data_IF_650325669343
#
_entry.id   IF_650325669343
#
_cell.length_a   1.000
_cell.length_b   1.000
_cell.length_c   1.000
_cell.angle_alpha   90.00
_cell.angle_beta   90.00
_cell.angle_gamma   90.00
#
_symmetry.space_group_name_H-M   'P 1'
#
loop_
_entity.id
_entity.type
_entity.pdbx_description
1 polymer ?
#
# COMPACT_ATOMS: atom_id res chain seq x y z
N UNK A 1 50.63 -0.52 70.51
CA UNK A 1 51.40 -1.92 70.40
C UNK A 1 52.01 -2.21 68.99
N UNK A 2 53.06 -2.72 68.96
CA UNK A 2 53.05 -3.32 67.60
C UNK A 2 53.36 -2.64 66.34
N UNK A 3 54.67 -1.77 66.17
CA UNK A 3 55.60 -1.69 64.77
C UNK A 3 55.15 -2.87 64.05
N UNK A 4 55.33 -3.33 62.87
CA UNK A 4 56.00 -3.02 61.34
C UNK A 4 55.51 -2.46 60.08
N UNK A 5 55.54 -1.69 58.84
CA UNK A 5 57.32 -0.75 58.46
C UNK A 5 57.67 -1.96 57.10
N UNK A 6 57.98 -1.71 55.72
CA UNK A 6 57.78 -0.29 55.14
C UNK A 6 57.71 -0.47 53.70
N UNK A 7 57.80 0.94 53.11
CA UNK A 7 58.15 1.36 51.75
C UNK A 7 57.46 0.39 50.54
N UNK A 8 57.70 0.90 49.67
CA UNK A 8 58.27 2.63 48.45
C UNK A 8 57.55 2.37 46.95
N UNK A 9 57.87 3.63 46.09
CA UNK A 9 58.42 5.03 46.18
C UNK A 9 57.21 5.81 45.66
N UNK A 10 56.86 6.85 45.62
CA UNK A 10 57.61 8.31 45.17
C UNK A 10 58.05 8.14 43.64
N UNK A 11 58.31 8.87 42.39
CA UNK A 11 57.92 10.32 42.73
C UNK A 11 57.87 11.64 41.53
N UNK A 12 56.98 12.42 41.79
CA UNK A 12 56.91 13.77 40.39
C UNK A 12 56.13 13.31 39.28
N UNK A 13 55.73 15.22 38.69
CA UNK A 13 55.93 16.03 39.64
C UNK A 13 54.31 16.52 38.42
N UNK A 14 53.16 17.63 38.93
CA UNK A 14 53.53 19.33 39.05
C UNK A 14 54.12 20.02 37.83
N UNK A 15 53.19 20.97 37.43
CA UNK A 15 52.78 22.41 38.56
C UNK A 15 51.56 23.12 37.71
N UNK A 16 50.76 24.43 38.29
CA UNK A 16 49.52 25.03 37.63
C UNK A 16 49.88 26.18 36.64
N UNK A 17 48.68 26.52 35.97
CA UNK A 17 47.76 27.64 36.54
C UNK A 17 46.80 28.39 35.37
N UNK A 18 46.28 28.68 35.86
CA UNK A 18 45.21 29.66 35.32
C UNK A 18 45.17 31.50 35.37
N UNK A 19 44.43 31.96 34.90
CA UNK A 19 43.32 32.67 34.85
C UNK A 19 42.84 33.26 33.40
N UNK A 20 41.34 33.61 33.39
CA UNK A 20 40.56 34.91 33.10
C UNK A 20 40.63 35.32 31.51
N UNK A 21 39.07 35.54 31.51
CA UNK A 21 38.66 36.75 30.62
C UNK A 21 39.78 37.03 29.25
N UNK A 22 38.20 37.26 28.28
CA UNK A 22 37.02 38.06 27.74
C UNK A 22 36.21 37.24 26.17
N UNK A 23 34.93 37.44 26.70
CA UNK A 23 33.93 36.88 25.13
C UNK A 23 33.98 38.01 24.21
N UNK A 24 33.54 37.22 22.47
CA UNK A 24 33.25 37.86 21.46
C UNK A 24 32.47 37.12 21.37
N UNK A 25 31.33 37.77 20.00
CA UNK A 25 30.26 37.06 19.47
C UNK A 25 30.32 36.92 18.20
N UNK A 26 30.29 35.66 18.20
CA UNK A 26 30.24 34.85 16.67
C UNK A 26 29.53 34.12 16.20
N UNK A 27 28.34 33.92 15.28
CA UNK A 27 27.32 33.18 14.73
C UNK A 27 28.40 32.40 13.43
N UNK A 28 28.44 31.04 14.14
CA UNK A 28 28.06 30.01 12.49
C UNK A 28 27.78 28.24 12.44
N UNK A 29 26.84 27.52 11.69
CA UNK A 29 27.15 26.59 11.33
C UNK A 29 26.39 25.40 12.79
N UNK A 30 25.59 25.11 13.21
CA UNK A 30 25.05 23.69 12.92
C UNK A 30 25.52 22.95 11.84
N UNK A 31 26.24 21.57 11.65
CA UNK A 31 26.78 21.20 10.70
C UNK A 31 26.85 19.32 11.28
N UNK A 32 25.84 18.12 10.69
CA UNK A 32 26.13 16.96 10.57
C UNK A 32 26.18 16.43 11.91
N UNK A 33 24.97 16.14 12.54
CA UNK A 33 24.83 14.79 13.45
C UNK A 33 23.71 13.68 11.78
N UNK A 34 24.61 13.29 10.99
CA UNK A 34 23.89 12.37 9.96
C UNK A 34 24.14 11.32 10.44
N UNK A 35 23.24 10.02 11.18
CA UNK A 35 23.63 8.92 10.76
C UNK A 35 24.27 8.35 10.12
N UNK A 36 25.00 6.95 9.91
CA UNK A 36 25.26 6.19 9.06
C UNK A 36 24.12 5.43 8.25
N UNK A 37 24.47 5.58 6.79
CA UNK A 37 23.79 4.79 6.01
C UNK A 37 23.96 3.62 5.81
N UNK A 38 23.12 2.30 5.42
CA UNK A 38 23.24 1.26 5.67
C UNK A 38 24.30 1.07 4.34
N UNK A 39 25.94 0.46 4.39
CA UNK A 39 26.34 -0.11 3.09
C UNK A 39 26.30 -1.62 2.98
N UNK A 40 25.32 -1.36 2.15
CA UNK A 40 25.05 -2.59 0.63
C UNK A 40 26.27 -2.56 -0.07
N UNK A 41 26.89 -3.93 -0.92
CA UNK A 41 27.40 -3.77 -1.68
C UNK A 41 27.16 -3.20 -2.95
N UNK A 42 28.23 -2.59 -3.97
CA UNK A 42 28.26 -2.43 -5.57
C UNK A 42 27.60 -0.77 -5.47
N UNK A 43 28.35 0.29 -5.79
CA UNK A 43 28.14 1.48 -6.13
C UNK A 43 27.49 0.88 -7.88
N UNK A 44 26.20 0.40 -8.05
CA UNK A 44 25.99 0.71 -9.61
C UNK A 44 25.05 1.84 -9.21
N UNK A 45 25.76 3.13 -10.24
CA UNK A 45 25.09 4.33 -10.61
C UNK A 45 23.50 4.25 -11.14
N UNK A 46 22.87 4.63 -10.40
CA UNK A 46 21.46 4.24 -10.55
C UNK A 46 21.02 5.65 -10.26
N UNK A 47 21.15 6.01 -11.93
CA UNK A 47 20.98 7.41 -12.18
C UNK A 47 19.01 8.01 -12.75
N UNK A 48 18.71 7.25 -11.77
CA UNK A 48 16.96 7.08 -11.34
C UNK A 48 16.87 7.66 -10.05
N UNK A 49 17.52 6.83 -9.29
CA UNK A 49 17.78 7.67 -7.65
C UNK A 49 18.20 8.84 -8.12
N UNK A 50 18.90 9.52 -8.87
CA UNK A 50 19.76 10.96 -9.00
C UNK A 50 18.17 11.65 -9.59
N UNK A 51 17.78 11.62 -10.43
CA UNK A 51 16.62 12.32 -10.75
C UNK A 51 15.33 12.67 -9.55
N UNK A 52 15.50 11.88 -8.61
CA UNK A 52 14.61 12.42 -7.63
C UNK A 52 15.38 12.37 -6.33
N UNK A 53 16.08 13.38 -6.47
CA UNK A 53 16.65 13.71 -5.06
C UNK A 53 16.19 14.43 -3.49
N UNK A 54 15.29 15.35 -4.82
CA UNK A 54 14.74 16.33 -3.90
C UNK A 54 13.24 15.85 -3.52
N UNK A 55 13.07 14.72 -3.45
CA UNK A 55 11.76 14.10 -3.21
C UNK A 55 10.58 14.00 -4.41
N UNK A 56 9.20 13.71 -4.33
CA UNK A 56 8.54 14.02 -5.07
C UNK A 56 7.82 15.16 -5.33
N UNK A 57 7.09 15.38 -6.57
CA UNK A 57 6.57 16.47 -7.00
C UNK A 57 5.00 16.52 -5.99
N UNK A 58 5.14 17.81 -5.57
CA UNK A 58 3.97 17.82 -4.50
C UNK A 58 2.58 18.93 -5.35
N UNK A 59 3.02 20.10 -5.99
CA UNK A 59 2.29 20.97 -7.29
C UNK A 59 1.37 19.52 -8.51
N UNK A 60 0.01 20.35 -8.16
CA UNK A 60 -0.80 19.99 -9.10
C UNK A 60 -0.42 20.89 -10.32
N UNK A 61 -0.39 20.30 -11.45
CA UNK A 61 -0.39 20.84 -12.61
C UNK A 61 -1.32 21.81 -13.24
N UNK A 62 -1.09 22.79 -14.11
CA UNK A 62 -2.15 23.62 -14.80
C UNK A 62 -3.26 23.21 -15.49
N UNK A 63 -2.96 22.13 -16.27
CA UNK A 63 -3.72 21.43 -17.04
C UNK A 63 -4.81 20.51 -16.51
N UNK A 64 -4.29 19.51 -15.07
CA UNK A 64 -4.82 19.09 -14.72
C UNK A 64 -6.09 20.16 -13.93
N UNK A 65 -5.32 21.09 -13.01
CA UNK A 65 -6.43 21.84 -11.73
C UNK A 65 -7.70 22.54 -12.87
N UNK A 66 -7.41 22.71 -14.70
CA UNK A 66 -7.86 23.31 -15.90
C UNK A 66 -9.36 22.05 -15.44
N UNK A 67 -8.66 21.10 -15.67
CA UNK A 67 -9.51 20.23 -15.75
C UNK A 67 -10.74 19.65 -14.65
N UNK A 68 -9.86 19.45 -13.66
CA UNK A 68 -10.36 19.25 -12.43
C UNK A 68 -11.68 20.40 -11.72
N UNK A 69 -11.26 21.56 -12.31
CA UNK A 69 -12.55 22.69 -11.94
C UNK A 69 -12.98 22.25 -13.21
N UNK A 70 -13.38 22.10 -14.17
CA UNK A 70 -14.28 21.96 -15.15
C UNK A 70 -15.17 20.48 -14.96
N UNK A 71 -14.58 19.48 -14.59
CA UNK A 71 -15.26 18.12 -14.36
C UNK A 71 -16.08 18.61 -12.92
N UNK A 72 -15.77 19.04 -11.85
CA UNK A 72 -16.26 19.80 -10.81
C UNK A 72 -17.71 20.48 -10.87
N UNK A 73 -17.27 21.36 -11.79
CA UNK A 73 -18.23 22.46 -12.61
C UNK A 73 -19.41 22.04 -13.79
N UNK A 74 -19.26 20.82 -14.33
CA UNK A 74 -20.11 20.11 -14.72
C UNK A 74 -20.71 19.27 -13.81
N UNK A 75 -20.06 18.02 -13.02
CA UNK A 75 -21.01 17.30 -12.20
C UNK A 75 -21.45 17.37 -11.14
N UNK A 76 -21.06 18.75 -10.30
CA UNK A 76 -21.43 18.97 -9.40
C UNK A 76 -22.84 20.04 -9.41
N UNK A 77 -23.58 20.07 -8.25
CA UNK A 77 -24.88 21.54 -7.85
C UNK A 77 -24.26 22.42 -7.24
N UNK A 78 -24.92 23.37 -7.23
CA UNK A 78 -24.97 24.54 -6.51
C UNK A 78 -24.27 25.40 -6.51
N UNK A 79 -23.30 25.71 -5.29
CA UNK A 79 -21.94 26.48 -5.60
C UNK A 79 -20.91 26.52 -6.97
N UNK A 80 -20.70 24.96 -7.05
CA UNK A 80 -19.60 24.37 -8.58
C UNK A 80 -19.95 25.03 -8.89
N UNK A 81 -21.37 25.19 -9.69
CA UNK A 81 -21.74 25.74 -11.00
C UNK A 81 -21.21 27.40 -10.88
N UNK A 82 -20.43 27.98 -10.02
CA UNK A 82 -21.01 29.79 -10.21
C UNK A 82 -19.36 30.02 -9.57
N UNK A 83 -18.84 29.03 -8.55
CA UNK A 83 -17.11 29.51 -7.94
C UNK A 83 -16.64 30.02 -9.37
N UNK A 84 -15.80 31.19 -8.84
CA UNK A 84 -14.56 30.76 -10.16
C UNK A 84 -13.67 30.37 -10.04
N UNK A 85 -12.61 29.99 -11.27
CA UNK A 85 -11.52 29.18 -11.25
C UNK A 85 -10.15 29.75 -10.02
N UNK A 86 -10.00 30.94 -9.73
CA UNK A 86 -9.28 31.79 -8.94
C UNK A 86 -9.65 31.11 -7.33
N UNK A 87 -10.49 30.81 -7.21
CA UNK A 87 -10.88 30.22 -6.19
C UNK A 87 -11.42 28.79 -5.57
N UNK A 88 -11.32 27.76 -6.74
CA UNK A 88 -11.70 26.32 -7.05
C UNK A 88 -10.24 25.91 -6.61
N UNK A 89 -10.15 25.52 -5.16
CA UNK A 89 -9.02 24.87 -4.08
C UNK A 89 -8.64 23.59 -4.77
N UNK A 90 -7.65 22.87 -5.06
CA UNK A 90 -7.04 21.92 -5.63
C UNK A 90 -5.82 21.38 -4.73
N UNK A 91 -5.61 20.29 -4.56
CA UNK A 91 -4.02 19.49 -3.81
C UNK A 91 -4.51 18.43 -3.96
N UNK A 92 -2.78 17.33 -4.23
CA UNK A 92 -2.29 16.19 -3.93
C UNK A 92 -2.84 15.39 -3.08
N UNK A 93 -3.91 14.20 -3.41
CA UNK A 93 -3.75 13.40 -2.43
C UNK A 93 -3.32 11.90 -2.52
N UNK A 94 -1.94 11.76 -1.30
CA UNK A 94 -1.37 10.91 -1.27
C UNK A 94 -2.19 9.37 -0.87
N UNK A 95 -1.37 8.28 -1.61
CA UNK A 95 -1.78 7.14 -0.77
C UNK A 95 -1.78 6.06 -2.22
N UNK A 96 -2.01 6.21 -3.37
CA UNK A 96 -1.87 5.16 -4.36
C UNK A 96 -0.96 4.87 -5.58
N UNK A 97 -0.62 3.93 -6.05
CA UNK A 97 0.67 3.38 -6.88
C UNK A 97 -0.59 3.27 -7.89
N UNK A 98 -1.49 2.87 -8.14
CA UNK A 98 -2.25 2.65 -9.71
C UNK A 98 -2.76 4.47 -10.16
N UNK A 99 -3.21 5.19 -9.07
CA UNK A 99 -4.17 6.02 -9.82
C UNK A 99 -3.55 7.41 -9.23
N UNK A 100 -4.10 8.45 -10.04
CA UNK A 100 -3.59 9.93 -9.35
C UNK A 100 -4.98 10.52 -8.37
N UNK A 101 -5.23 10.89 -7.52
CA UNK A 101 -6.12 11.59 -6.75
C UNK A 101 -5.45 13.03 -6.53
N UNK A 102 -6.95 13.98 -6.19
CA UNK A 102 -7.04 15.33 -6.17
C UNK A 102 -8.13 15.63 -5.25
N UNK A 103 -7.91 16.41 -3.78
CA UNK A 103 -8.91 17.15 -3.55
C UNK A 103 -9.54 18.05 -3.59
N UNK A 104 -10.42 18.38 -4.32
CA UNK A 104 -11.25 19.50 -4.53
C UNK A 104 -12.18 20.09 -3.93
N UNK A 105 -11.81 21.40 -3.46
CA UNK A 105 -12.68 22.03 -2.49
C UNK A 105 -13.09 23.36 -2.55
N UNK A 106 -14.07 23.89 -1.62
CA UNK A 106 -14.76 25.27 -2.15
C UNK A 106 -14.29 25.91 -0.67
N UNK A 107 -13.17 27.14 -0.96
CA UNK A 107 -12.67 27.83 0.06
C UNK A 107 -14.13 28.27 1.54
N UNK A 108 -13.31 28.61 2.92
CA UNK A 108 -14.43 28.42 3.59
C UNK A 108 -15.21 29.30 3.85
N UNK A 109 -14.64 30.43 2.73
CA UNK A 109 -15.42 32.15 2.94
C UNK A 109 -16.65 31.76 1.65
N UNK A 110 -16.82 30.99 1.15
CA UNK A 110 -17.58 30.55 -0.21
C UNK A 110 -18.72 29.61 0.33
N UNK A 111 -20.07 30.09 0.46
CA UNK A 111 -21.26 29.51 1.44
C UNK A 111 -21.65 28.61 -0.19
N UNK A 112 -22.13 27.48 0.57
CA UNK A 112 -23.10 26.56 -0.39
C UNK A 112 -24.63 26.81 -0.32
N UNK A 113 -24.99 26.20 -1.57
CA UNK A 113 -26.40 27.17 -1.69
C UNK A 113 -27.51 25.95 -1.72
N UNK A 114 -26.86 24.47 -1.82
CA UNK A 114 -28.11 23.31 -1.15
C UNK A 114 -26.83 22.22 -0.47
N UNK A 115 -27.41 21.45 -0.68
CA UNK A 115 -26.80 20.08 -0.17
C UNK A 115 -25.38 19.85 -0.74
N UNK A 116 -25.15 20.25 -1.84
CA UNK A 116 -23.96 20.28 -2.64
C UNK A 116 -22.56 19.64 -1.49
N UNK A 117 -21.25 18.81 -1.52
CA UNK A 117 -20.25 19.01 -0.73
C UNK A 117 -19.83 19.92 -0.83
N UNK A 118 -18.83 20.24 0.17
CA UNK A 118 -17.79 21.39 0.37
C UNK A 118 -16.95 20.89 -0.47
N UNK A 119 -16.54 19.48 -0.04
CA UNK A 119 -15.18 18.84 -0.36
C UNK A 119 -15.56 17.54 -1.31
N UNK A 120 -14.43 17.18 -2.23
CA UNK A 120 -14.97 16.03 -3.55
C UNK A 120 -13.53 15.57 -3.76
N UNK A 121 -13.40 14.39 -4.04
CA UNK A 121 -12.14 13.65 -4.24
C UNK A 121 -12.25 13.30 -5.89
N UNK A 122 -11.30 13.82 -6.65
CA UNK A 122 -11.69 13.34 -7.85
C UNK A 122 -10.28 12.28 -8.05
N UNK A 123 -10.90 11.35 -8.60
CA UNK A 123 -9.61 9.98 -9.16
C UNK A 123 -9.41 10.21 -10.54
N UNK A 124 -8.26 10.63 -10.92
CA UNK A 124 -8.32 10.22 -12.40
C UNK A 124 -7.92 8.85 -12.93
N UNK A 125 -8.45 8.09 -13.65
CA UNK A 125 -7.76 7.23 -14.06
C UNK A 125 -6.35 6.81 -14.20
N UNK A 126 -5.29 5.87 -13.92
CA UNK A 126 -3.82 5.50 -14.83
C UNK A 126 -4.20 4.77 -15.87
N UNK A 127 -3.08 4.85 -16.64
CA UNK A 127 -3.05 4.06 -17.69
C UNK A 127 -3.44 2.62 -17.93
N UNK A 128 -3.26 2.19 -16.44
CA UNK A 128 -3.53 0.84 -16.53
C UNK A 128 -5.31 0.24 -16.87
N UNK A 129 -5.80 1.01 -16.89
CA UNK A 129 -7.55 1.24 -17.17
C UNK A 129 -7.87 0.81 -18.59
N UNK A 130 -7.03 -0.51 -19.00
CA UNK A 130 -6.85 -0.39 -21.03
C UNK A 130 -8.02 -1.35 -20.64
N UNK A 131 -9.62 -0.64 -20.98
CA UNK A 131 -10.71 -1.66 -21.30
C UNK A 131 -11.64 -0.87 -21.38
N UNK A 132 -12.75 -0.91 -22.32
CA UNK A 132 -14.39 -0.46 -22.06
C UNK A 132 -14.46 -1.00 -20.74
N UNK A 133 -14.76 -2.94 -20.81
CA UNK A 133 -15.38 -3.73 -20.14
C UNK A 133 -14.53 -3.79 -18.72
N UNK A 134 -13.32 -3.06 -18.56
CA UNK A 134 -12.81 -2.83 -17.25
C UNK A 134 -13.67 -1.75 -16.40
N UNK A 135 -13.78 -0.38 -17.13
CA UNK A 135 -14.15 0.56 -16.70
C UNK A 135 -15.81 0.71 -16.32
N UNK A 136 -16.58 -0.28 -16.68
CA UNK A 136 -17.87 -0.89 -16.94
C UNK A 136 -18.24 -1.54 -15.86
N UNK A 137 -16.95 -2.61 -15.53
CA UNK A 137 -17.30 -3.48 -13.97
C UNK A 137 -16.71 -2.35 -12.93
N UNK A 138 -15.96 -1.57 -12.90
CA UNK A 138 -15.35 -0.89 -12.14
C UNK A 138 -16.37 0.35 -11.20
N UNK A 139 -17.12 0.53 -12.70
CA UNK A 139 -18.27 2.10 -12.41
C UNK A 139 -19.44 1.32 -11.57
N UNK A 140 -20.39 -0.30 -11.92
CA UNK A 140 -21.17 -0.93 -11.67
C UNK A 140 -20.78 -1.31 -9.89
N UNK A 141 -19.49 -1.52 -9.77
CA UNK A 141 -18.85 -1.89 -8.69
C UNK A 141 -18.81 -1.10 -7.23
N UNK A 142 -18.27 0.37 -7.92
CA UNK A 142 -18.36 1.49 -6.87
C UNK A 142 -19.83 1.81 -6.58
N UNK A 143 -20.78 1.90 -7.85
CA UNK A 143 -22.21 2.36 -7.43
C UNK A 143 -22.95 1.47 -6.30
N UNK A 144 -22.37 0.02 -6.74
CA UNK A 144 -23.17 -1.32 -5.94
C UNK A 144 -22.59 -0.82 -4.37
N UNK A 145 -21.15 -0.46 -4.33
CA UNK A 145 -20.48 -0.35 -2.64
C UNK A 145 -20.99 1.39 -2.17
N UNK A 146 -21.37 2.06 -3.13
CA UNK A 146 -22.13 3.38 -2.88
C UNK A 146 -23.23 3.37 -2.24
N UNK A 147 -24.18 2.38 -2.94
CA UNK A 147 -25.97 2.34 -2.43
C UNK A 147 -25.75 1.34 -1.35
N UNK A 148 -24.93 0.87 -1.36
CA UNK A 148 -24.63 -0.13 -0.14
C UNK A 148 -24.45 0.49 0.97
N UNK A 149 -23.68 1.83 1.60
CA UNK A 149 -22.42 2.58 2.55
C UNK A 149 -21.55 1.57 2.58
N UNK A 150 -21.06 0.84 1.92
CA UNK A 150 -19.83 0.35 2.26
C UNK A 150 -18.43 0.68 1.77
N UNK A 151 -18.50 2.01 0.86
CA UNK A 151 -17.83 3.04 0.41
C UNK A 151 -18.25 4.43 0.19
N UNK A 152 -17.43 5.09 -0.55
CA UNK A 152 -17.75 6.44 -0.09
C UNK A 152 -19.05 6.85 -1.35
N UNK A 153 -19.48 7.49 -1.03
CA UNK A 153 -20.93 8.21 -2.39
C UNK A 153 -19.86 8.73 -3.73
N UNK A 154 -20.57 8.46 -4.46
CA UNK A 154 -20.45 8.89 -6.09
C UNK A 154 -21.18 10.10 -6.25
N UNK A 155 -20.44 10.75 -6.99
CA UNK A 155 -20.56 11.83 -7.54
C UNK A 155 -21.08 12.51 -9.17
N UNK A 156 -19.85 11.60 -9.86
CA UNK A 156 -19.85 11.50 -11.72
C UNK A 156 -19.02 10.45 -11.52
N UNK A 157 -18.83 10.30 -13.44
CA UNK A 157 -18.16 9.54 -13.80
C UNK A 157 -18.22 9.62 -15.06
N UNK A 158 -16.51 10.19 -15.76
CA UNK A 158 -16.77 10.57 -17.00
C UNK A 158 -15.19 9.68 -17.73
N UNK A 159 -14.99 9.54 -18.76
CA UNK A 159 -13.65 8.61 -19.41
C UNK A 159 -12.72 8.65 -18.59
N UNK A 160 -12.26 9.96 -17.88
CA UNK A 160 -10.83 10.59 -17.48
C UNK A 160 -10.75 9.80 -15.78
N UNK A 161 -12.04 9.49 -15.25
CA UNK A 161 -12.36 9.71 -13.98
C UNK A 161 -13.37 9.06 -12.84
N UNK A 162 -13.31 9.81 -12.03
CA UNK A 162 -14.66 10.11 -11.35
C UNK A 162 -14.51 10.96 -9.99
N UNK A 163 -15.98 11.36 -9.79
CA UNK A 163 -15.90 12.13 -8.35
C UNK A 163 -16.38 11.10 -7.05
N UNK A 164 -16.00 11.73 -6.35
CA UNK A 164 -16.58 10.42 -5.04
C UNK A 164 -16.59 11.35 -3.99
N UNK A 165 -16.87 10.79 -2.80
CA UNK A 165 -17.28 11.67 -1.61
C UNK A 165 -15.54 11.44 -0.76
N UNK A 166 -15.10 13.03 -0.60
CA UNK A 166 -14.24 13.18 0.69
C UNK A 166 -14.44 12.85 1.43
N UNK A 167 -14.11 11.58 2.33
CA UNK A 167 -14.60 11.19 4.00
C UNK A 167 -12.83 12.07 4.75
N UNK A 168 -13.29 12.62 5.72
CA UNK A 168 -12.02 12.96 6.95
C UNK A 168 -11.95 11.58 7.40
N UNK A 169 -10.57 11.52 7.71
CA UNK A 169 -10.39 10.26 7.64
C UNK A 169 -8.53 9.93 7.75
N UNK A 170 -7.75 9.02 7.81
CA UNK A 170 -6.45 8.86 8.09
C UNK A 170 -6.44 7.50 7.29
N UNK A 171 -5.67 7.15 6.86
CA UNK A 171 -4.92 6.17 6.24
C UNK A 171 -4.24 5.44 7.14
N UNK A 172 -4.31 4.10 7.19
CA UNK A 172 -3.45 3.28 8.12
C UNK A 172 -1.92 3.58 7.48
N UNK A 173 -1.02 3.52 8.40
CA UNK A 173 0.72 2.89 8.20
C UNK A 173 0.57 1.84 7.97
N UNK A 174 2.10 1.18 7.59
CA UNK A 174 2.72 -0.25 7.55
C UNK A 174 2.63 -0.45 8.99
N UNK A 175 3.25 0.13 9.84
CA UNK A 175 3.08 0.01 11.15
C UNK A 175 2.08 -0.53 11.97
N UNK A 176 1.01 -0.09 11.86
CA UNK A 176 -0.28 -0.35 12.68
C UNK A 176 -1.08 -1.79 12.18
N UNK A 177 -0.70 -1.82 10.93
CA UNK A 177 -1.18 -3.34 10.24
C UNK A 177 -0.94 -4.57 11.73
N UNK A 178 -0.02 -3.74 12.29
CA UNK A 178 0.33 -5.28 13.32
C UNK A 178 -0.08 -4.99 14.50
N UNK A 179 -0.71 -4.25 14.66
CA UNK A 179 -1.61 -3.92 15.91
C UNK A 179 -2.74 -4.99 16.56
N UNK A 180 -3.04 -5.47 17.39
CA UNK A 180 -3.81 -6.94 17.54
C UNK A 180 -5.54 -6.22 17.57
N UNK A 181 -5.67 -5.20 17.89
CA UNK A 181 -6.86 -4.26 17.70
C UNK A 181 -7.33 -3.88 16.00
N UNK A 182 -6.82 -3.50 15.38
CA UNK A 182 -6.62 -2.86 13.71
C UNK A 182 -6.17 -4.20 13.25
N UNK A 183 -5.81 -5.12 13.69
CA UNK A 183 -5.51 -6.42 12.64
C UNK A 183 -6.71 -7.50 13.02
N UNK A 184 -7.76 -7.36 14.03
CA UNK A 184 -8.65 -7.82 14.04
C UNK A 184 -10.32 -7.53 13.18
N UNK A 185 -9.93 -6.04 13.64
CA UNK A 185 -10.96 -5.28 12.74
C UNK A 185 -10.91 -5.42 11.22
N UNK A 186 -9.46 -5.43 10.61
CA UNK A 186 -9.43 -5.63 9.46
C UNK A 186 -9.90 -7.26 9.18
N UNK A 187 -9.45 -7.82 9.95
CA UNK A 187 -10.10 -9.50 9.76
C UNK A 187 -11.65 -9.42 9.71
N UNK A 188 -12.01 -8.51 10.65
CA UNK A 188 -13.53 -8.82 10.40
C UNK A 188 -14.09 -7.71 9.21
N UNK A 189 -13.64 -6.64 8.80
CA UNK A 189 -14.00 -6.07 7.90
C UNK A 189 -14.03 -7.13 6.31
N UNK A 190 -12.98 -7.95 6.37
CA UNK A 190 -12.97 -8.33 4.90
C UNK A 190 -13.82 -9.67 4.93
N UNK A 191 -14.10 -10.46 6.22
CA UNK A 191 -15.35 -11.63 5.99
C UNK A 191 -16.39 -11.20 5.74
N UNK A 192 -16.58 -9.52 6.01
CA UNK A 192 -17.76 -9.28 5.31
C UNK A 192 -17.71 -8.84 4.10
N UNK A 193 -16.44 -8.47 3.30
CA UNK A 193 -16.28 -8.23 2.02
C UNK A 193 -16.47 -9.51 1.51
N UNK A 194 -15.69 -10.55 1.44
CA UNK A 194 -15.93 -12.09 1.28
C UNK A 194 -17.33 -12.62 1.13
N UNK A 195 -17.86 -12.12 1.91
CA UNK A 195 -19.67 -12.46 2.23
C UNK A 195 -20.54 -11.72 1.09
N UNK A 196 -20.28 -10.49 0.51
CA UNK A 196 -20.45 -9.89 -0.77
C UNK A 196 -21.56 -10.80 -1.78
N UNK A 197 -22.57 -10.95 -2.23
CA UNK A 197 -23.10 -11.28 -3.54
C UNK A 197 -23.37 -9.94 -4.46
N UNK A 198 -22.34 -9.92 -5.21
CA UNK A 198 -21.78 -8.91 -6.16
C UNK A 198 -22.36 -9.39 -7.76
N UNK A 199 -23.12 -8.73 -8.50
CA UNK A 199 -23.24 -9.86 -9.69
C UNK A 199 -22.35 -9.55 -11.07
N UNK A 200 -21.17 -10.18 -10.86
CA UNK A 200 -20.07 -10.50 -11.76
C UNK A 200 -20.07 -11.85 -11.85
N UNK A 201 -18.75 -12.09 -12.44
CA UNK A 201 -18.20 -13.82 -12.87
C UNK A 201 -18.18 -13.92 -11.63
N UNK A 202 -18.11 -15.58 -11.19
CA UNK A 202 -18.02 -16.47 -9.68
C UNK A 202 -16.75 -17.13 -10.42
N UNK A 203 -16.58 -17.31 -11.09
CA UNK A 203 -15.05 -18.01 -11.33
C UNK A 203 -13.76 -17.48 -11.36
N UNK A 204 -13.00 -17.76 -10.07
CA UNK A 204 -11.59 -17.27 -9.72
C UNK A 204 -10.60 -17.51 -10.94
N UNK A 205 -10.76 -16.86 -12.32
CA UNK A 205 -10.18 -15.77 -13.48
C UNK A 205 -9.52 -15.01 -13.26
N UNK A 206 -9.73 -14.12 -12.79
CA UNK A 206 -9.05 -13.46 -11.96
C UNK A 206 -7.59 -12.80 -12.03
N UNK A 207 -6.85 -13.56 -11.18
CA UNK A 207 -5.32 -13.87 -10.74
C UNK A 207 -4.81 -14.08 -11.80
N UNK A 208 -4.96 -15.96 -12.04
CA UNK A 208 -4.21 -16.35 -13.30
C UNK A 208 -4.26 -15.69 -14.70
N UNK A 209 -5.52 -15.13 -15.05
CA UNK A 209 -5.60 -14.31 -16.05
C UNK A 209 -5.18 -13.06 -16.15
N UNK A 210 -4.78 -12.62 -14.88
CA UNK A 210 -4.06 -11.40 -15.04
C UNK A 210 -2.91 -11.29 -14.90
N UNK A 211 -2.24 -12.39 -14.17
CA UNK A 211 -0.73 -12.86 -14.57
C UNK A 211 -0.31 -13.33 -16.03
N UNK A 212 -1.26 -13.71 -16.48
CA UNK A 212 -0.58 -14.36 -18.03
C UNK A 212 -1.24 -12.85 -18.95
N UNK A 213 -2.05 -12.07 -18.65
CA UNK A 213 -2.14 -10.75 -19.51
C UNK A 213 -0.74 -10.21 -19.58
N UNK A 214 -0.15 -9.92 -18.20
CA UNK A 214 0.94 -9.18 -17.75
C UNK A 214 1.84 -9.96 -18.42
N UNK A 215 2.40 -11.52 -18.03
CA UNK A 215 3.08 -12.50 -18.94
C UNK A 215 3.16 -11.78 -20.33
N UNK A 216 1.92 -11.68 -20.79
CA UNK A 216 2.55 -11.64 -22.44
C UNK A 216 2.50 -10.10 -22.94
N UNK A 217 2.22 -9.27 -21.91
CA UNK A 217 2.74 -8.16 -22.56
C UNK A 217 4.26 -7.86 -22.06
N UNK A 218 4.92 -7.91 -20.41
CA UNK A 218 6.28 -7.78 -20.15
C UNK A 218 7.17 -9.43 -21.30
N UNK A 219 7.19 -9.85 -21.95
CA UNK A 219 7.09 -10.81 -23.48
C UNK A 219 7.49 -9.62 -24.59
N UNK A 220 6.62 -8.38 -24.81
CA UNK A 220 6.85 -7.48 -25.81
C UNK A 220 7.33 -6.34 -25.26
N UNK A 221 7.58 -6.16 -24.02
CA UNK A 221 8.34 -4.52 -23.80
C UNK A 221 9.95 -4.39 -23.60
N UNK A 222 10.11 -3.10 -24.21
CA UNK A 222 11.75 -2.52 -24.32
C UNK A 222 11.27 -1.05 -23.63
N UNK A 223 12.72 -1.24 -22.87
CA UNK A 223 13.04 -0.33 -22.14
C UNK A 223 14.29 0.30 -22.73
N UNK A 224 14.62 1.42 -22.08
CA UNK A 224 15.57 2.63 -23.35
C UNK A 224 16.61 3.31 -22.07
N UNK A 225 15.66 3.40 -20.48
CA UNK A 225 17.10 3.89 -19.52
C UNK A 225 17.84 2.53 -19.54
N UNK A 226 18.94 2.58 -19.66
CA UNK A 226 20.17 1.72 -18.86
C UNK A 226 19.66 1.48 -17.61
N UNK A 227 19.41 1.95 -16.63
CA UNK A 227 19.15 1.55 -15.33
C UNK A 227 18.09 0.34 -14.93
N UNK A 228 16.88 0.58 -16.07
CA UNK A 228 15.66 -0.43 -16.50
C UNK A 228 15.98 -1.45 -16.77
N UNK A 229 16.90 -1.35 -18.45
CA UNK A 229 17.37 -2.20 -19.31
C UNK A 229 18.24 -3.28 -17.92
N UNK A 230 19.46 -2.51 -17.34
CA UNK A 230 20.16 -3.42 -16.09
C UNK A 230 19.05 -4.52 -15.27
N UNK A 231 17.94 -3.88 -14.21
CA UNK A 231 16.88 -4.21 -13.45
C UNK A 231 16.12 -4.95 -14.07
N UNK A 232 15.54 -5.61 -15.27
CA UNK A 232 14.81 -5.90 -16.42
C UNK A 232 15.60 -6.97 -16.96
N UNK A 233 16.86 -7.34 -17.31
CA UNK A 233 17.80 -8.13 -17.73
C UNK A 233 18.17 -8.79 -15.91
N UNK A 234 18.07 -8.68 -15.08
CA UNK A 234 18.15 -9.65 -13.65
C UNK A 234 16.87 -9.83 -13.35
N UNK A 235 15.46 -9.59 -13.71
CA UNK A 235 14.33 -9.99 -13.66
C UNK A 235 14.12 -11.22 -14.55
N UNK A 236 14.39 -10.96 -15.38
CA UNK A 236 14.29 -12.17 -16.79
C UNK A 236 15.25 -13.40 -16.75
N UNK A 237 16.62 -13.29 -15.79
CA UNK A 237 17.03 -14.37 -15.43
C UNK A 237 16.43 -15.66 -14.38
N UNK A 238 15.15 -14.76 -13.83
CA UNK A 238 14.00 -15.73 -13.01
C UNK A 238 13.72 -16.53 -13.78
N UNK A 239 13.45 -16.54 -14.96
CA UNK A 239 12.62 -17.87 -16.09
C UNK A 239 11.43 -17.64 -15.49
N UNK A 240 10.51 -16.60 -15.53
CA UNK A 240 9.59 -16.13 -15.20
C UNK A 240 8.17 -16.92 -15.66
N UNK A 241 8.13 -17.86 -16.45
CA UNK A 241 7.56 -18.74 -17.38
C UNK A 241 7.37 -20.21 -16.60
N UNK A 242 8.82 -20.69 -16.34
CA UNK A 242 8.87 -21.74 -15.40
C UNK A 242 8.46 -21.45 -14.25
N UNK A 243 8.88 -20.55 -13.87
CA UNK A 243 8.12 -20.01 -11.95
C UNK A 243 6.75 -19.93 -12.17
N UNK A 244 6.30 -19.25 -13.15
CA UNK A 244 4.39 -19.67 -13.03
C UNK A 244 3.64 -20.60 -13.36
N UNK A 245 4.33 -21.69 -13.97
CA UNK A 245 4.11 -23.31 -14.11
C UNK A 245 4.17 -23.97 -12.16
N UNK A 246 5.12 -23.67 -12.20
CA UNK A 246 5.70 -24.20 -10.79
C UNK A 246 4.50 -23.18 -9.53
N UNK A 247 4.15 -22.47 -10.25
CA UNK A 247 3.57 -21.32 -9.07
C UNK A 247 1.40 -22.04 -9.42
N UNK A 248 1.48 -22.42 -10.46
CA UNK A 248 0.18 -23.09 -10.61
C UNK A 248 0.20 -24.19 -10.42
N UNK A 249 1.17 -25.03 -10.26
CA UNK A 249 0.90 -26.73 -9.75
C UNK A 249 0.94 -26.39 -8.53
N UNK A 250 1.42 -25.40 -7.72
CA UNK A 250 1.25 -25.63 -5.74
C UNK A 250 -0.21 -25.02 -5.98
N UNK A 251 -0.92 -24.00 -6.48
CA UNK A 251 -1.75 -23.76 -5.97
C UNK A 251 -3.10 -24.36 -6.35
N UNK A 252 -2.63 -25.59 -7.50
CA UNK A 252 -4.04 -26.47 -7.76
C UNK A 252 -3.52 -27.46 -6.64
N UNK A 253 -2.35 -27.80 -6.45
CA UNK A 253 -2.35 -28.32 -5.13
C UNK A 253 -3.34 -27.63 -3.17
N UNK A 254 -3.35 -26.25 -3.44
CA UNK A 254 -3.80 -26.12 -2.39
C UNK A 254 -5.55 -25.28 -2.44
N UNK A 255 -6.08 -26.19 -2.08
CA UNK A 255 -7.59 -25.61 -1.61
C UNK A 255 -7.76 -24.35 -1.01
N UNK A 256 -8.60 -22.98 -1.77
CA UNK A 256 -8.84 -22.01 -1.47
C UNK A 256 -10.39 -21.84 -1.60
N UNK A 257 -11.48 -21.26 -0.84
CA UNK A 257 -12.74 -20.74 -1.31
C UNK A 257 -12.87 -19.63 -2.15
N UNK A 258 -13.78 -19.82 -2.67
CA UNK A 258 -13.82 -18.71 -4.00
C UNK A 258 -14.75 -17.56 -3.58
N UNK A 259 -14.36 -16.58 -3.12
CA UNK A 259 -15.77 -15.27 -2.58
C UNK A 259 -14.99 -14.56 -3.42
N UNK A 260 -16.31 -13.00 -3.04
CA UNK A 260 -15.33 -11.76 -3.27
C UNK A 260 -14.27 -11.10 -3.07
N UNK A 261 -13.40 -10.81 -3.35
CA UNK A 261 -11.62 -10.74 -2.81
C UNK A 261 -11.94 -8.88 -3.32
N UNK A 262 -11.31 -8.02 -2.24
CA UNK A 262 -10.52 -6.96 -2.53
C UNK A 262 -9.69 -6.65 -3.35
N UNK A 263 -8.58 -7.93 -3.40
CA UNK A 263 -6.99 -8.18 -3.82
C UNK A 263 -6.03 -7.25 -3.71
N UNK A 264 -6.40 -6.43 -3.34
CA UNK A 264 -5.37 -5.17 -2.79
C UNK A 264 -5.76 -4.27 -1.22
N UNK A 265 -5.67 -5.23 -0.31
CA UNK A 265 -5.87 -4.89 1.17
C UNK A 265 -4.36 -4.13 2.09
N UNK A 266 -3.85 -3.19 1.14
CA UNK A 266 -2.92 -2.46 1.61
C UNK A 266 -3.15 -1.45 3.34
N UNK A 267 -2.07 -0.92 3.69
CA UNK A 267 -2.95 0.08 4.63
C UNK A 267 -2.98 1.41 3.95
N UNK A 268 -2.65 1.72 2.49
CA UNK A 268 -3.19 3.04 1.78
C UNK A 268 -4.46 2.99 1.67
N UNK A 269 -5.21 1.57 1.56
CA UNK A 269 -6.45 1.15 1.19
C UNK A 269 -7.45 1.04 2.39
N UNK A 270 -6.86 1.52 3.65
CA UNK A 270 -7.56 1.22 4.86
C UNK A 270 -7.87 2.68 5.51
N UNK A 271 -9.04 3.00 5.66
CA UNK A 271 -9.27 4.66 6.28
C UNK A 271 -9.78 4.13 7.64
N UNK A 272 -9.04 4.72 8.45
CA UNK A 272 -9.12 4.90 9.76
C UNK A 272 -10.43 6.33 10.27
N UNK A 273 -11.64 6.24 10.85
CA UNK A 273 -12.26 7.17 10.29
C UNK A 273 -12.87 7.87 11.59
N UNK A 274 -13.16 8.89 11.78
CA UNK A 274 -12.63 10.02 12.67
C UNK A 274 -14.35 9.88 13.84
N UNK A 275 -13.71 9.79 15.06
CA UNK A 275 -15.08 9.70 15.92
C UNK A 275 -16.28 9.16 15.88
N UNK A 276 -16.76 8.09 14.85
CA UNK A 276 -18.04 7.39 15.09
C UNK A 276 -18.09 6.53 15.94
N UNK A 277 -18.92 7.47 16.86
CA UNK A 277 -18.95 7.05 18.74
C UNK A 277 -18.21 6.04 18.95
N UNK A 278 -17.62 7.10 20.62
CA UNK A 278 -16.77 6.08 21.37
C UNK A 278 -17.08 4.41 21.56
N UNK A 279 -18.23 4.68 21.95
CA UNK A 279 -18.78 2.87 21.97
C UNK A 279 -19.03 2.04 20.82
N UNK A 280 -18.80 2.65 19.89
CA UNK A 280 -18.39 1.78 18.41
C UNK A 280 -16.58 1.16 18.69
N UNK A 281 -16.89 -0.68 17.96
CA UNK A 281 -15.39 -1.05 17.66
C UNK A 281 -15.49 -1.30 15.95
N UNK A 282 -16.20 -0.59 15.47
CA UNK A 282 -15.70 -0.09 14.21
C UNK A 282 -15.70 1.54 13.27
N UNK A 283 -14.30 1.11 13.64
CA UNK A 283 -13.71 2.66 13.18
C UNK A 283 -12.62 2.51 11.69
N UNK A 284 -12.31 1.52 11.05
CA UNK A 284 -12.14 0.94 9.80
C UNK A 284 -13.02 0.92 8.57
N UNK A 285 -12.69 1.39 7.31
CA UNK A 285 -13.01 1.32 6.20
C UNK A 285 -12.37 0.96 5.16
N UNK A 286 -12.69 -0.04 4.38
CA UNK A 286 -11.56 -0.91 3.21
C UNK A 286 -12.24 -0.01 1.88
N UNK A 287 -11.29 0.74 1.05
CA UNK A 287 -11.79 1.49 -0.45
C UNK A 287 -10.91 0.93 -0.67
N UNK A 288 -11.02 1.23 -2.50
CA UNK A 288 -10.53 1.71 -3.66
C UNK A 288 -10.60 -0.13 -4.32
N UNK A 289 -11.94 -0.31 -4.93
CA UNK A 289 -11.86 -2.02 -5.13
C UNK A 289 -11.39 -2.26 -6.99
N UNK A 290 -10.52 -1.27 -6.81
CA UNK A 290 -10.18 -1.31 -8.66
C UNK A 290 -9.56 -2.85 -9.09
N UNK A 291 -9.07 -3.38 -7.87
CA UNK A 291 -8.68 -4.55 -8.33
C UNK A 291 -9.93 -6.02 -8.16
N UNK A 292 -10.88 -5.22 -7.07
CA UNK A 292 -12.00 -6.65 -6.59
C UNK A 292 -12.84 -7.56 -7.54
N UNK A 293 -12.35 -8.80 -6.65
CA UNK A 293 -13.35 -9.77 -8.07
C UNK A 293 -13.71 -10.76 -7.28
N UNK A 294 -14.44 -11.85 -7.73
CA UNK A 294 -14.32 -12.94 -7.33
C UNK A 294 -13.01 -14.27 -7.60
N UNK A 295 -12.30 -14.38 -6.59
CA UNK A 295 -11.45 -14.72 -6.52
C UNK A 295 -10.59 -15.34 -5.31
N UNK A 296 -9.49 -16.21 -5.25
CA UNK A 296 -9.31 -17.05 -4.22
C UNK A 296 -9.43 -16.60 -2.46
N UNK A 297 -9.99 -16.77 -1.19
CA UNK A 297 -9.47 -16.44 -0.22
C UNK A 297 -8.13 -16.12 0.30
N UNK A 298 -7.61 -16.99 -0.05
CA UNK A 298 -5.99 -17.48 0.77
C UNK A 298 -5.49 -16.28 -0.82
N UNK A 299 -5.54 -15.83 -1.58
CA UNK A 299 -5.17 -14.55 -2.06
C UNK A 299 -5.05 -13.24 -1.48
N UNK A 300 -6.12 -12.87 -1.14
CA UNK A 300 -6.47 -11.76 -0.08
C UNK A 300 -5.76 -11.17 1.03
N UNK A 301 -6.05 -12.31 1.64
CA UNK A 301 -5.01 -12.80 2.78
C UNK A 301 -3.60 -12.55 2.96
N UNK A 302 -2.99 -13.65 1.68
CA UNK A 302 -1.61 -13.40 1.54
C UNK A 302 -1.10 -12.48 1.05
N UNK A 303 -1.81 -11.69 0.57
CA UNK A 303 -1.99 -10.14 -0.15
C UNK A 303 -1.64 -8.83 1.32
N UNK A 304 -2.94 -9.12 2.18
CA UNK A 304 -2.97 -8.25 3.27
C UNK A 304 -1.34 -8.60 4.24
N UNK A 305 -1.47 -9.59 4.14
CA UNK A 305 0.09 -10.57 4.75
C UNK A 305 1.29 -9.61 4.26
N UNK A 306 1.58 -9.95 3.33
CA UNK A 306 2.72 -9.47 1.99
C UNK A 306 2.70 -7.83 2.56
N UNK A 307 2.01 -7.09 3.08
CA UNK A 307 1.95 -5.82 2.72
C UNK A 307 2.41 -4.75 4.08
N UNK A 308 2.36 -5.73 5.05
CA UNK A 308 3.12 -5.68 6.14
C UNK A 308 4.29 -5.37 6.14
N UNK A 309 5.11 -6.14 5.28
CA UNK A 309 6.63 -5.43 5.15
C UNK A 309 7.05 -4.69 3.88
N UNK A 310 5.77 -3.77 3.80
CA UNK A 310 6.38 -2.57 2.27
C UNK A 310 5.33 -1.67 2.85
N UNK A 311 6.51 -0.67 3.02
CA UNK A 311 5.98 0.56 3.65
C UNK A 311 6.30 1.67 2.04
N UNK A 312 5.02 2.31 1.97
CA UNK A 312 4.77 3.09 0.63
C UNK A 312 4.85 4.08 1.26
N UNK A 313 4.90 4.97 2.40
CA UNK A 313 5.23 6.28 2.80
C UNK A 313 6.40 6.83 2.92
N UNK A 314 7.73 5.65 2.24
CA UNK A 314 8.99 6.84 2.62
C UNK A 314 9.27 7.57 1.13
N UNK A 315 10.06 8.97 2.03
CA UNK A 315 9.70 10.12 0.95
C UNK A 315 11.27 10.26 0.29
N UNK A 316 11.98 8.87 0.22
CA UNK A 316 13.00 8.72 -0.55
C UNK A 316 13.23 8.00 -2.07
N UNK A 317 14.00 8.09 -3.13
CA UNK A 317 13.86 7.01 -3.70
C UNK A 317 14.33 5.51 -2.86
N UNK A 318 13.95 4.56 -3.37
CA UNK A 318 12.05 3.67 -4.46
C UNK A 318 11.53 4.67 -4.11
N UNK A 319 10.63 5.22 -3.29
CA UNK A 319 9.53 5.66 -2.49
C UNK A 319 9.14 4.27 -2.21
N UNK A 320 9.55 3.87 -1.47
CA UNK A 320 8.82 2.41 -0.83
C UNK A 320 10.55 2.12 0.06
N UNK A 321 9.69 1.45 1.24
CA UNK A 321 10.71 0.56 2.31
C UNK A 321 10.10 -1.02 2.20
N UNK A 322 11.13 -1.76 2.28
CA UNK A 322 10.67 -3.21 2.65
C UNK A 322 11.42 -4.04 4.05
N UNK A 323 10.62 -3.89 4.54
CA UNK A 323 11.70 -5.01 5.53
C UNK A 323 10.60 -6.25 5.92
N UNK A 324 11.34 -7.49 5.21
CA UNK A 324 10.89 -8.82 5.51
C UNK A 324 10.58 -9.64 6.79
N UNK A 325 11.26 -8.88 7.91
CA UNK A 325 10.92 -9.60 9.26
C UNK A 325 9.76 -8.87 10.04
N UNK A 326 8.92 -7.96 9.20
CA UNK A 326 7.69 -7.28 9.61
C UNK A 326 6.50 -8.16 9.03
N UNK A 327 6.68 -9.56 7.95
CA UNK A 327 5.95 -10.25 7.82
C UNK A 327 5.19 -11.36 8.80
N UNK A 328 3.71 -10.98 9.04
CA UNK A 328 2.94 -11.62 10.12
C UNK A 328 3.36 -12.99 10.57
N UNK A 329 3.58 -13.01 12.11
CA UNK A 329 4.46 -14.54 12.18
C UNK A 329 3.08 -15.44 12.71
N UNK A 330 3.31 -17.06 12.86
CA UNK A 330 1.97 -17.88 13.19
C UNK A 330 1.32 -17.53 14.05
N UNK A 331 1.09 -16.77 15.55
CA UNK A 331 0.94 -15.97 16.14
C UNK A 331 -0.21 -14.80 15.87
N UNK A 332 0.52 -13.81 15.10
CA UNK A 332 -0.33 -12.95 14.40
C UNK A 332 -1.42 -13.30 13.39
N UNK A 333 -0.37 -14.20 12.14
CA UNK A 333 -1.35 -14.98 11.29
C UNK A 333 -2.56 -15.07 12.01
N UNK A 334 -2.44 -16.87 13.14
CA UNK A 334 -3.86 -17.49 13.63
C UNK A 334 -4.81 -16.01 14.42
N UNK A 335 -4.16 -14.87 15.23
CA UNK A 335 -5.09 -13.79 15.38
C UNK A 335 -5.93 -13.38 14.24
N UNK A 336 -5.63 -13.01 13.16
CA UNK A 336 -6.24 -12.65 11.98
C UNK A 336 -7.25 -13.49 11.70
N UNK A 337 -6.69 -14.90 11.31
CA UNK A 337 -8.12 -16.04 10.96
C UNK A 337 -8.89 -16.43 11.82
N UNK A 338 -8.63 -16.18 13.32
CA UNK A 338 -9.13 -16.11 14.40
C UNK A 338 -10.90 -15.42 14.35
N UNK A 339 -10.22 -14.13 14.16
CA UNK A 339 -11.18 -12.98 14.01
C UNK A 339 -11.97 -13.21 12.89
N UNK A 340 -11.34 -13.68 11.45
CA UNK A 340 -12.21 -13.93 10.40
C UNK A 340 -13.31 -14.64 10.64
N UNK A 341 -12.46 -16.00 10.93
CA UNK A 341 -13.57 -16.92 11.21
C UNK A 341 -14.97 -16.95 12.03
N UNK A 342 -14.71 -16.03 13.26
CA UNK A 342 -15.56 -15.78 14.17
C UNK A 342 -16.79 -15.01 13.61
N UNK A 343 -16.91 -13.83 12.29
CA UNK A 343 -17.34 -13.01 11.57
C UNK A 343 -18.09 -13.61 10.45
N UNK A 344 -17.31 -14.60 10.13
CA UNK A 344 -17.43 -14.86 8.86
C UNK A 344 -18.37 -16.93 9.37
N UNK A 345 -18.94 -16.78 10.48
CA UNK A 345 -20.17 -17.91 10.77
C UNK A 345 -18.55 -19.26 10.39
N UNK A 346 -17.27 -19.24 10.29
CA UNK A 346 -16.67 -20.51 10.05
C UNK A 346 -16.37 -21.56 11.38
N UNK A 347 -17.03 -20.70 13.00
CA UNK A 347 -17.19 -21.84 13.64
C UNK A 347 -18.63 -22.17 14.14
N UNK A 348 -19.04 -23.35 13.86
CA UNK A 348 -20.11 -23.76 14.30
C UNK A 348 -20.62 -23.78 15.99
N UNK A 349 -21.84 -23.95 16.60
CA UNK A 349 -21.32 -23.80 17.75
C UNK A 349 -21.76 -25.38 18.27
N UNK A 350 -21.04 -26.34 17.41
CA UNK A 350 -20.55 -27.98 17.64
C UNK A 350 -19.27 -27.84 17.31
N UNK A 351 -18.82 -27.14 16.76
CA UNK A 351 -17.55 -27.38 16.31
C UNK A 351 -15.91 -27.67 17.24
N UNK A 352 -15.71 -29.19 17.15
CA UNK A 352 -14.59 -29.19 18.28
C UNK A 352 -13.23 -28.82 18.10
N UNK A 353 -12.82 -28.34 19.28
CA UNK A 353 -11.08 -27.75 19.33
C UNK A 353 -10.65 -28.25 18.41
N UNK A 354 -10.53 -29.81 18.23
CA UNK A 354 -9.21 -30.53 17.41
C UNK A 354 -9.77 -30.09 15.61
N UNK A 355 -10.91 -29.65 15.43
CA UNK A 355 -11.28 -29.04 14.16
C UNK A 355 -11.15 -27.90 13.61
N UNK A 356 -11.43 -26.83 15.15
CA UNK A 356 -11.02 -25.76 15.09
C UNK A 356 -9.15 -25.40 14.75
N UNK A 357 -8.35 -25.93 15.55
CA UNK A 357 -7.01 -26.55 15.28
C UNK A 357 -6.69 -26.73 14.25
N UNK A 358 -7.32 -27.71 12.95
CA UNK A 358 -7.01 -28.10 11.87
C UNK A 358 -7.65 -27.15 10.67
N UNK A 359 -8.65 -26.37 11.42
CA UNK A 359 -9.42 -25.49 9.92
C UNK A 359 -7.95 -24.43 9.92
N UNK A 360 -7.58 -24.22 11.55
CA UNK A 360 -6.54 -22.88 11.95
C UNK A 360 -5.07 -23.51 11.08
N UNK A 361 -4.83 -24.30 11.09
CA UNK A 361 -3.54 -24.69 10.37
C UNK A 361 -3.35 -25.32 8.67
N UNK A 362 -4.47 -25.51 7.98
CA UNK A 362 -5.07 -25.28 6.86
C UNK A 362 -5.19 -23.75 6.21
N UNK A 363 -5.84 -22.92 6.48
CA UNK A 363 -5.80 -21.48 6.61
C UNK A 363 -4.36 -20.73 6.96
N UNK A 364 -3.38 -21.61 7.33
CA UNK A 364 -2.07 -20.92 7.47
C UNK A 364 -1.64 -21.27 5.84
N UNK A 365 -1.36 -22.50 5.76
CA UNK A 365 -0.80 -23.14 4.53
C UNK A 365 -1.80 -22.97 3.52
N UNK A 366 -3.07 -22.42 3.06
CA UNK A 366 -3.87 -21.62 2.24
C UNK A 366 -3.13 -20.63 2.28
N UNK A 367 -3.30 -19.73 3.18
CA UNK A 367 -2.33 -18.40 2.95
C UNK A 367 -1.27 -17.72 2.34
N UNK A 368 -0.20 -18.11 2.88
CA UNK A 368 1.21 -18.56 2.90
C UNK A 368 1.60 -18.54 1.65
N UNK A 369 1.14 -19.96 0.87
CA UNK A 369 0.92 -20.40 -0.33
C UNK A 369 0.64 -19.31 -1.09
N UNK A 370 -0.31 -18.59 -1.41
CA UNK A 370 -1.29 -18.07 -2.00
C UNK A 370 -0.27 -16.34 -1.86
N UNK A 371 0.13 -16.10 -0.81
CA UNK A 371 1.16 -15.03 -0.34
C UNK A 371 2.47 -14.77 -1.33
N UNK A 372 2.64 -16.22 -1.81
CA UNK A 372 3.59 -16.02 -3.36
C UNK A 372 2.56 -15.64 -4.43
N UNK A 373 1.52 -15.88 -4.69
CA UNK A 373 1.26 -14.92 -6.16
C UNK A 373 0.91 -14.15 -6.33
N UNK A 374 0.70 -13.33 -4.56
CA UNK A 374 0.84 -11.58 -4.30
C UNK A 374 1.78 -11.26 -5.08
N UNK A 375 3.23 -11.81 -4.25
CA UNK A 375 4.58 -11.16 -4.77
C UNK A 375 4.45 -11.83 -6.21
N UNK A 376 3.90 -12.73 -6.57
CA UNK A 376 4.07 -12.87 -8.28
C UNK A 376 3.28 -11.74 -9.30
N UNK A 377 2.42 -11.44 -9.08
CA UNK A 377 0.97 -10.69 -9.66
C UNK A 377 1.75 -9.20 -9.35
N UNK A 378 2.05 -8.84 -8.20
CA UNK A 378 2.81 -7.50 -8.13
C UNK A 378 4.02 -7.22 -8.60
N UNK A 379 4.28 -8.13 -8.73
CA UNK A 379 6.08 -8.25 -9.31
C UNK A 379 6.21 -7.96 -10.79
N UNK A 380 5.12 -8.66 -11.77
CA UNK A 380 4.62 -8.33 -13.14
C UNK A 380 4.24 -6.65 -13.00
N UNK A 381 3.14 -6.71 -12.42
CA UNK A 381 2.31 -5.61 -12.61
C UNK A 381 3.44 -4.44 -12.56
N UNK A 382 4.61 -4.57 -11.61
CA UNK A 382 5.39 -3.24 -11.53
C UNK A 382 6.42 -3.24 -12.56
N UNK A 383 6.96 -4.24 -13.03
CA UNK A 383 7.13 -4.48 -14.44
C UNK A 383 6.46 -3.40 -15.58
N UNK A 384 5.34 -3.49 -15.37
CA UNK A 384 4.33 -3.13 -16.51
C UNK A 384 4.53 -1.36 -16.11
N UNK A 385 3.92 -0.90 -15.09
CA UNK A 385 4.21 0.03 -14.77
C UNK A 385 5.47 0.93 -14.70
N UNK A 386 6.58 0.35 -14.45
CA UNK A 386 7.93 0.42 -14.87
C UNK A 386 8.39 1.48 -16.30
N UNK A 387 6.74 0.95 -17.67
CA UNK A 387 6.88 1.08 -18.47
C UNK A 387 5.83 2.59 -18.91
N UNK A 388 4.72 2.41 -18.53
CA UNK A 388 3.48 2.94 -18.34
C UNK A 388 3.03 3.97 -17.51
N UNK A 389 3.59 3.83 -16.15
CA UNK A 389 3.32 4.83 -15.05
C UNK A 389 3.58 5.92 -15.08
N UNK A 390 3.00 7.38 -14.80
CA UNK A 390 3.97 8.56 -14.58
C UNK A 390 3.64 8.88 -13.43
N UNK A 391 3.19 8.33 -12.45
CA UNK A 391 3.85 8.24 -10.89
C UNK A 391 4.93 7.82 -10.42
N UNK A 392 5.78 8.67 -9.88
CA UNK A 392 6.97 9.06 -9.23
C UNK A 392 7.47 7.83 -8.12
N UNK A 393 7.35 6.58 -8.65
CA UNK A 393 8.01 5.22 -7.66
C UNK A 393 8.57 4.54 -8.41
N UNK A 394 9.61 3.34 -7.84
CA UNK A 394 10.79 2.90 -7.98
C UNK A 394 10.35 1.64 -8.19
N UNK A 395 9.47 1.62 -9.71
CA UNK A 395 8.59 0.24 -10.26
C UNK A 395 9.85 -0.80 -10.68
N UNK A 396 10.61 -1.11 -10.95
CA UNK A 396 12.00 -1.71 -11.25
C UNK A 396 12.59 -2.38 -10.18
N UNK A 397 12.83 -1.73 -8.96
CA UNK A 397 13.79 -2.00 -7.40
C UNK A 397 12.56 -3.02 -7.01
N UNK A 398 11.08 -2.19 -6.84
CA UNK A 398 10.15 -3.11 -6.50
C UNK A 398 9.55 -4.32 -6.57
N UNK A 399 9.40 -4.43 -8.09
CA UNK A 399 9.48 -5.65 -8.76
C UNK A 399 11.11 -6.57 -8.24
N UNK A 400 12.30 -6.13 -8.75
CA UNK A 400 12.81 -7.10 -7.40
C UNK A 400 12.50 -7.41 -6.57
N UNK A 401 12.51 -6.29 -5.59
CA UNK A 401 11.99 -6.65 -4.13
C UNK A 401 10.95 -7.65 -3.88
N UNK A 402 9.88 -7.78 -4.51
CA UNK A 402 8.26 -8.77 -4.50
C UNK A 402 9.08 -9.95 -5.28
N UNK A 403 9.96 -10.34 -6.32
CA UNK A 403 10.12 -11.56 -7.06
C UNK A 403 11.76 -11.96 -5.43
N UNK A 404 12.41 -11.08 -4.97
CA UNK A 404 12.94 -11.44 -4.30
C UNK A 404 12.83 -11.84 -2.75
N UNK A 405 11.36 -11.19 -2.91
CA UNK A 405 10.95 -12.17 -1.48
C UNK A 405 9.63 -13.43 -1.79
N UNK A 406 9.19 -13.51 -3.07
CA UNK A 406 9.21 -14.85 -3.52
C UNK A 406 9.88 -15.73 -3.78
N UNK A 407 11.23 -15.63 -3.74
CA UNK A 407 12.34 -16.92 -3.80
C UNK A 407 13.08 -17.34 -2.45
N UNK A 408 12.48 -16.01 -1.40
CA UNK A 408 12.92 -16.85 0.20
C UNK A 408 11.37 -17.42 0.81
N UNK A 409 10.50 -16.97 0.40
CA UNK A 409 9.03 -17.42 0.91
C UNK A 409 8.75 -18.60 0.43
N UNK A 410 9.01 -19.00 -0.78
CA UNK A 410 8.65 -20.16 -1.72
C UNK A 410 9.74 -21.19 -0.77
N UNK A 411 10.91 -21.11 -0.41
CA UNK A 411 11.35 -22.53 0.09
C UNK A 411 10.93 -22.68 1.59
N UNK A 412 9.84 -21.72 2.15
CA UNK A 412 9.22 -22.11 4.04
C UNK A 412 8.20 -22.93 3.50
N UNK A 413 7.24 -22.72 1.71
CA UNK A 413 5.99 -23.12 1.92
C UNK A 413 5.91 -24.29 0.86
N UNK A 414 6.42 -24.87 -0.11
CA UNK A 414 6.34 -25.38 -1.56
C UNK A 414 7.43 -27.02 -0.87
#
# INVERSE_FOLDING_TARGET
MKRNIPALTMDDTAVSDVPKEKGDTLVINENNLRAPSPKGGNCDDDSEAESYRDGRTEEVDRDTKVRAYAWCRDFLSGTWKTIPETDFQISIVSGGLSNLLYLCSLPDHVHCVGDEPRQVLLRVYGAILQGVDSLVLESVMFAILAERALGPRLYGIFPEGRLEQYMPSIRLRTEQLRDPQLSAEIAVKLARFHGMVMPFNKEPKWLFGTIDRYMEQILKLKFVRDAHVKKFNKLMKYNLQAELESLRTLLAETPSPVVFCHNDVQEGNILMLDDRDPSSNEKLMLIDFEYSSYNYRGFDFGNHFCEWAYDYTYDQWPFFKANMENYPNRQQQLHFIRNYLAESGGYSESTMHEDQARIEEEMIIETNRYALASHFLWGLWSIIQAKISTIEFGYMDYALCRFDAYFKQKKLFT
#
